data_IF_267225637585
#
_entry.id   IF_267225637585
#
_cell.length_a   1.000
_cell.length_b   1.000
_cell.length_c   1.000
_cell.angle_alpha   90.00
_cell.angle_beta   90.00
_cell.angle_gamma   90.00
#
_symmetry.space_group_name_H-M   'P 1'
#
loop_
_entity.id
_entity.type
_entity.pdbx_description
1 polymer ?
#
# COMPACT_ATOMS: atom_id res chain seq x y z
N UNK A 1 -20.11 47.97 -9.33
CA UNK A 1 -19.58 46.93 -10.19
C UNK A 1 -18.05 46.81 -9.88
N UNK A 2 -17.60 48.07 -9.91
CA UNK A 2 -15.84 47.87 -8.94
C UNK A 2 -15.78 47.62 -7.84
N UNK A 3 -16.43 48.28 -6.72
CA UNK A 3 -16.49 47.47 -5.18
C UNK A 3 -16.32 46.22 -4.79
N UNK A 4 -17.90 45.17 -6.16
CA UNK A 4 -18.22 43.97 -6.16
C UNK A 4 -16.57 43.23 -6.34
N UNK A 5 -15.80 43.31 -7.61
CA UNK A 5 -14.53 42.80 -8.26
C UNK A 5 -13.47 43.00 -7.09
N UNK A 6 -13.55 44.00 -6.61
CA UNK A 6 -12.34 44.32 -5.52
C UNK A 6 -12.61 43.27 -4.39
N UNK A 7 -13.76 43.17 -3.89
CA UNK A 7 -13.88 42.28 -2.84
C UNK A 7 -13.48 40.50 -2.93
N UNK A 8 -14.20 40.33 -4.45
CA UNK A 8 -13.83 38.88 -4.84
C UNK A 8 -12.52 38.73 -4.65
N UNK A 9 -11.79 39.71 -5.69
CA UNK A 9 -10.32 39.44 -6.08
C UNK A 9 -9.66 39.41 -4.57
N UNK A 10 -9.66 40.14 -3.68
CA UNK A 10 -9.37 39.99 -2.23
C UNK A 10 -9.54 38.44 -1.67
N UNK A 11 -10.44 37.93 -1.63
CA UNK A 11 -11.44 36.88 -0.69
C UNK A 11 -10.53 35.88 -2.11
N UNK A 12 -10.35 35.85 -2.80
CA UNK A 12 -9.67 35.15 -3.74
C UNK A 12 -8.09 34.48 -3.37
N UNK A 13 -7.43 35.76 -3.28
CA UNK A 13 -6.42 36.11 -2.56
C UNK A 13 -5.71 35.46 -1.52
N UNK A 14 -6.87 35.82 -0.64
CA UNK A 14 -7.07 35.24 0.56
C UNK A 14 -7.18 33.53 0.92
N UNK A 15 -7.79 33.06 -0.07
CA UNK A 15 -7.81 31.77 -0.23
C UNK A 15 -6.53 30.97 -0.60
N UNK A 16 -6.37 31.88 -2.03
CA UNK A 16 -4.93 30.93 -2.13
C UNK A 16 -3.71 31.36 -1.33
N UNK A 17 -3.62 32.49 -0.72
CA UNK A 17 -3.07 32.44 0.24
C UNK A 17 -2.74 31.17 1.75
N UNK A 18 -4.01 30.96 1.87
CA UNK A 18 -4.13 29.96 2.88
C UNK A 18 -4.12 28.46 2.02
N UNK A 19 -4.42 28.62 1.26
CA UNK A 19 -4.22 26.79 0.37
C UNK A 19 -2.79 26.77 0.32
N UNK A 20 -2.11 27.78 -0.04
CA UNK A 20 -0.32 28.01 -0.09
C UNK A 20 0.10 27.43 1.28
N UNK A 21 -0.32 28.41 1.95
CA UNK A 21 0.21 28.07 3.92
C UNK A 21 0.18 26.70 4.01
N UNK A 22 -0.77 26.35 3.92
CA UNK A 22 -1.73 24.72 4.17
C UNK A 22 -0.17 23.59 3.22
N UNK A 23 -0.02 24.04 1.72
CA UNK A 23 0.96 23.34 1.57
C UNK A 23 2.27 23.34 1.84
N UNK A 24 2.43 24.34 2.76
CA UNK A 24 3.71 23.98 2.98
C UNK A 24 3.87 23.81 4.60
N UNK A 25 2.62 23.14 5.32
CA UNK A 25 2.48 22.60 6.49
C UNK A 25 3.73 21.52 6.80
N UNK A 26 4.33 21.28 7.77
CA UNK A 26 5.28 20.22 8.05
C UNK A 26 4.59 19.12 7.97
N UNK A 27 3.10 18.85 8.18
CA UNK A 27 2.54 17.35 7.87
C UNK A 27 2.80 16.66 6.80
N UNK A 28 2.88 17.42 5.67
CA UNK A 28 2.83 17.42 4.07
C UNK A 28 4.63 16.65 3.28
N UNK A 29 5.05 17.07 4.50
CA UNK A 29 6.66 17.02 4.32
C UNK A 29 7.23 16.14 5.01
N UNK A 30 6.41 14.75 5.65
CA UNK A 30 6.53 13.75 6.66
C UNK A 30 7.71 12.66 6.25
N UNK A 31 7.95 12.40 4.58
CA UNK A 31 8.76 11.82 4.07
C UNK A 31 10.00 11.90 4.30
N UNK A 32 10.52 13.39 4.64
CA UNK A 32 11.96 13.67 4.54
C UNK A 32 12.33 13.25 6.28
N UNK A 33 11.78 12.67 7.01
CA UNK A 33 11.68 11.84 7.97
C UNK A 33 13.12 10.76 8.07
N UNK A 34 14.13 10.96 8.83
CA UNK A 34 14.93 9.99 9.06
C UNK A 34 14.51 8.33 9.67
N UNK A 35 14.28 7.31 8.98
CA UNK A 35 13.88 6.16 9.53
C UNK A 35 15.06 5.43 10.21
N UNK A 36 14.96 4.78 11.66
CA UNK A 36 15.84 4.21 11.97
C UNK A 36 15.30 2.89 12.38
N UNK A 37 16.11 2.10 11.62
CA UNK A 37 15.82 0.55 10.92
C UNK A 37 16.61 -0.41 11.96
N UNK A 38 15.67 -1.06 12.90
CA UNK A 38 16.70 -2.16 14.03
C UNK A 38 16.51 -3.41 13.28
N UNK A 39 17.90 -3.95 12.87
CA UNK A 39 17.81 -5.59 12.49
C UNK A 39 17.57 -6.65 13.55
N UNK A 40 16.57 -6.84 13.74
CA UNK A 40 16.41 -8.00 14.04
C UNK A 40 16.22 -9.17 12.82
N UNK A 41 16.73 -10.22 13.37
CA UNK A 41 17.09 -11.60 12.30
C UNK A 41 15.75 -12.29 12.97
N UNK A 42 15.08 -12.45 11.58
CA UNK A 42 13.65 -13.68 11.69
C UNK A 42 14.12 -14.79 12.12
N UNK A 43 13.63 -15.48 13.11
CA UNK A 43 14.17 -16.60 14.03
C UNK A 43 12.65 -17.38 13.46
N UNK A 44 11.96 -17.84 12.33
CA UNK A 44 11.68 -18.44 12.24
C UNK A 44 12.09 -19.91 11.89
N UNK A 45 11.41 -21.16 12.85
CA UNK A 45 11.75 -22.43 12.18
C UNK A 45 10.70 -22.52 10.82
N UNK A 46 11.72 -23.26 10.29
CA UNK A 46 10.76 -23.38 8.91
C UNK A 46 10.20 -24.41 8.78
N UNK A 47 9.87 -25.42 9.69
CA UNK A 47 9.26 -26.33 9.58
C UNK A 47 7.58 -26.52 9.36
N UNK A 48 7.68 -24.62 9.71
CA UNK A 48 5.90 -24.72 9.17
C UNK A 48 5.66 -23.10 8.69
N UNK A 49 5.66 -22.52 7.78
CA UNK A 49 5.89 -21.01 7.47
C UNK A 49 4.56 -20.48 7.91
N UNK A 50 4.47 -19.21 8.52
CA UNK A 50 3.72 -18.30 8.95
C UNK A 50 3.81 -17.45 8.33
N UNK A 51 2.86 -16.40 7.34
CA UNK A 51 2.78 -15.83 6.78
C UNK A 51 1.25 -15.16 7.01
N UNK A 52 1.67 -13.43 7.41
CA UNK A 52 0.56 -12.52 7.30
C UNK A 52 0.43 -11.86 5.68
N UNK A 53 -0.80 -11.37 5.72
CA UNK A 53 -1.17 -10.59 4.70
C UNK A 53 -2.08 -9.15 5.36
N UNK A 54 -1.58 -8.26 5.19
CA UNK A 54 -2.00 -6.96 5.89
C UNK A 54 -2.09 -6.35 5.12
N UNK A 55 -3.24 -4.64 4.90
CA UNK A 55 -3.66 -4.34 4.21
C UNK A 55 -4.71 -3.78 4.00
N UNK A 56 -5.12 -2.98 3.13
CA UNK A 56 -6.74 -2.76 2.53
C UNK A 56 -7.51 -3.58 2.35
N UNK A 57 -9.12 -3.45 1.37
CA UNK A 57 -9.21 -4.21 0.27
C UNK A 57 -9.11 -5.50 0.14
N UNK A 58 -7.76 -5.47 -0.72
CA UNK A 58 -6.89 -6.30 -1.50
C UNK A 58 -6.62 -7.75 -0.77
N UNK A 59 -6.26 -7.30 1.00
CA UNK A 59 -6.19 -7.85 1.99
C UNK A 59 -7.34 -8.69 2.73
N UNK A 60 -7.85 -7.76 2.28
CA UNK A 60 -9.46 -8.01 3.33
C UNK A 60 -10.25 -9.39 2.66
N UNK A 61 -10.44 -9.16 0.79
CA UNK A 61 -10.75 -10.15 -0.09
C UNK A 61 -9.84 -11.26 0.05
N UNK A 62 -8.39 -11.23 0.18
CA UNK A 62 -7.84 -12.20 0.00
C UNK A 62 -7.51 -13.33 1.27
N UNK A 63 -8.72 -12.55 2.57
CA UNK A 63 -8.58 -13.99 3.69
C UNK A 63 -9.73 -15.23 3.21
N UNK A 64 -10.44 -14.44 1.88
CA UNK A 64 -11.16 -15.99 1.18
C UNK A 64 -10.14 -16.83 0.32
N UNK A 65 -9.21 -16.25 0.19
CA UNK A 65 -7.83 -17.03 -0.64
C UNK A 65 -6.95 -17.77 0.31
N UNK A 66 -6.56 -17.74 1.47
CA UNK A 66 -5.79 -17.69 2.35
C UNK A 66 -5.34 -19.39 2.18
N UNK A 67 -6.18 -20.45 2.11
CA UNK A 67 -6.13 -22.09 1.79
C UNK A 67 -5.60 -22.01 0.54
N UNK A 68 -5.81 -21.27 -1.01
CA UNK A 68 -5.26 -21.67 -2.29
C UNK A 68 -3.99 -21.05 -1.87
N UNK A 69 -3.40 -20.23 -1.50
CA UNK A 69 -1.92 -19.89 -0.75
C UNK A 69 -1.25 -20.68 -0.22
N UNK A 70 -1.01 -21.42 1.13
CA UNK A 70 -1.57 -22.25 1.60
C UNK A 70 -0.91 -23.65 0.58
N UNK A 71 -1.66 -24.02 -0.28
CA UNK A 71 -1.31 -25.58 -0.93
C UNK A 71 -0.65 -25.02 -1.63
N UNK A 72 -0.34 -23.60 -2.36
CA UNK A 72 0.93 -23.11 -3.20
C UNK A 72 2.07 -24.01 -2.80
N UNK A 73 2.30 -23.34 -1.13
CA UNK A 73 3.37 -23.59 -0.77
C UNK A 73 3.65 -24.89 -0.18
N UNK A 74 2.59 -25.64 0.23
CA UNK A 74 2.32 -27.43 0.22
C UNK A 74 2.95 -27.70 -1.17
N UNK A 75 2.48 -27.71 -1.80
CA UNK A 75 2.89 -28.47 -3.09
C UNK A 75 4.49 -28.20 -3.55
N UNK A 76 5.01 -26.98 -3.01
CA UNK A 76 6.45 -26.96 -2.89
C UNK A 76 7.82 -27.63 -2.01
N UNK A 77 6.84 -28.23 -0.88
CA UNK A 77 7.22 -29.15 -0.12
C UNK A 77 7.49 -28.15 1.69
N UNK A 78 7.20 -27.10 1.65
CA UNK A 78 6.42 -26.02 2.80
C UNK A 78 5.38 -25.80 3.07
N UNK A 79 5.08 -26.77 4.18
CA UNK A 79 3.59 -26.61 5.34
C UNK A 79 3.65 -25.22 5.52
N UNK A 80 2.33 -23.90 5.30
CA UNK A 80 2.58 -22.88 5.99
C UNK A 80 0.71 -22.53 6.37
N UNK A 81 1.00 -21.75 6.96
CA UNK A 81 -0.19 -21.13 7.67
C UNK A 81 0.03 -19.33 7.19
N UNK A 82 -1.47 -18.92 6.54
CA UNK A 82 -1.66 -17.94 6.41
C UNK A 82 -3.04 -17.21 6.54
N UNK A 83 -2.46 -15.81 7.00
CA UNK A 83 -3.79 -14.76 7.80
C UNK A 83 -3.90 -13.80 6.69
N UNK A 84 -4.90 -13.55 6.12
CA UNK A 84 -5.21 -12.24 5.73
C UNK A 84 -5.90 -11.29 6.40
N UNK A 85 -5.23 -10.13 6.86
CA UNK A 85 -6.06 -9.16 7.69
C UNK A 85 -6.07 -7.95 6.99
N UNK A 86 -7.22 -7.74 6.43
CA UNK A 86 -7.32 -6.46 5.32
C UNK A 86 -8.22 -5.31 6.39
N UNK A 87 -8.83 -4.52 5.63
CA UNK A 87 -10.00 -3.58 6.22
C UNK A 87 -9.98 -2.79 5.05
N UNK A 88 -11.41 -2.80 4.46
CA UNK A 88 -12.01 -2.21 2.80
C UNK A 88 -11.47 -0.39 3.47
N UNK A 89 -11.14 0.08 2.41
CA UNK A 89 -10.71 1.53 2.43
C UNK A 89 -9.96 1.96 3.47
N UNK A 90 -9.00 1.17 4.15
CA UNK A 90 -8.20 1.70 4.69
C UNK A 90 -6.87 2.28 3.75
N UNK A 91 -6.46 3.10 4.75
CA UNK A 91 -4.77 4.22 4.10
C UNK A 91 -4.12 3.43 5.10
N UNK A 92 -2.85 4.19 4.44
CA UNK A 92 -1.54 3.63 4.78
C UNK A 92 -1.17 3.81 6.29
N UNK A 93 -2.16 4.72 7.05
CA UNK A 93 -1.73 5.14 8.40
C UNK A 93 -3.05 4.42 8.93
N UNK A 94 -3.96 3.97 8.61
CA UNK A 94 -4.79 3.13 9.31
C UNK A 94 -4.57 1.70 9.36
N UNK A 95 -3.32 1.10 8.24
CA UNK A 95 -3.05 0.04 8.28
C UNK A 95 -1.79 -0.07 9.41
N UNK A 96 -1.18 1.12 9.66
CA UNK A 96 0.05 1.41 10.53
C UNK A 96 -0.84 1.52 11.99
N UNK A 97 -1.57 1.87 12.08
CA UNK A 97 -2.62 1.84 13.32
C UNK A 97 -2.44 0.63 14.27
N UNK A 98 -3.64 -0.12 12.71
CA UNK A 98 -4.26 -1.68 12.83
C UNK A 98 -2.84 -2.95 13.66
N UNK A 99 -1.70 -2.51 13.64
CA UNK A 99 -0.60 -2.87 13.90
C UNK A 99 -0.53 -3.24 14.99
N UNK A 100 -0.76 -2.09 16.04
CA UNK A 100 -1.10 -2.26 17.29
C UNK A 100 -2.43 -2.84 18.38
N UNK A 101 -3.18 -2.81 17.40
CA UNK A 101 -4.42 -3.11 17.50
C UNK A 101 -5.07 -4.59 16.89
N UNK A 102 -5.80 -4.59 15.89
CA UNK A 102 -6.57 -6.12 15.36
C UNK A 102 -5.69 -6.42 14.49
N UNK A 103 -4.64 -6.54 13.86
CA UNK A 103 -3.78 -6.87 13.47
C UNK A 103 -2.80 -7.38 14.42
N UNK A 104 -2.31 -7.25 15.38
CA UNK A 104 -1.19 -6.90 16.40
C UNK A 104 -0.86 -8.63 16.69
N UNK A 105 -2.57 -9.34 17.66
CA UNK A 105 -2.33 -10.94 17.69
C UNK A 105 -1.42 -11.70 16.53
N UNK A 106 -1.83 -11.53 15.62
CA UNK A 106 -0.88 -12.21 13.99
C UNK A 106 0.76 -12.09 14.25
N UNK A 107 0.91 -10.62 14.48
CA UNK A 107 2.30 -9.78 14.20
C UNK A 107 2.69 -10.61 15.34
N UNK A 108 2.16 -10.80 16.71
CA UNK A 108 3.00 -11.28 17.86
C UNK A 108 3.38 -12.72 18.10
N UNK A 109 3.05 -13.26 17.04
CA UNK A 109 3.02 -14.70 16.70
C UNK A 109 4.48 -14.80 15.48
N UNK A 110 4.94 -13.91 15.72
CA UNK A 110 6.47 -14.14 15.00
C UNK A 110 5.84 -14.55 13.26
N UNK A 111 5.26 -14.14 12.71
CA UNK A 111 5.64 -14.91 11.23
C UNK A 111 6.97 -14.20 10.60
N UNK A 112 7.09 -15.56 9.67
CA UNK A 112 8.17 -14.99 9.24
C UNK A 112 8.20 -14.35 7.52
N UNK A 113 7.43 -14.12 7.21
CA UNK A 113 6.86 -13.20 6.36
C UNK A 113 5.60 -12.39 6.30
N UNK A 114 5.69 -10.67 5.91
CA UNK A 114 4.26 -9.99 5.92
C UNK A 114 4.41 -9.49 4.80
N UNK A 115 3.06 -9.79 3.82
CA UNK A 115 2.52 -9.02 2.73
C UNK A 115 2.07 -7.95 2.97
N UNK A 116 2.16 -6.80 2.45
CA UNK A 116 1.71 -5.68 2.28
C UNK A 116 0.60 -5.08 1.20
N UNK A 117 -0.62 -5.14 1.41
CA UNK A 117 -1.21 -4.09 0.25
C UNK A 117 -1.37 -2.75 0.71
N UNK A 118 -0.66 -1.67 0.32
CA UNK A 118 -1.47 -0.36 0.80
C UNK A 118 -1.17 0.60 -0.56
N UNK A 119 -1.87 2.09 -0.55
CA UNK A 119 -1.84 2.94 -1.15
C UNK A 119 -2.49 3.31 -2.01
N UNK A 120 -3.47 2.60 -2.66
CA UNK A 120 -4.94 2.91 -3.36
C UNK A 120 -5.41 4.25 -2.99
N UNK A 121 -6.23 3.48 -1.48
CA UNK A 121 -6.67 4.11 -0.84
C UNK A 121 -6.16 6.02 -0.30
N UNK A 122 -5.25 5.80 -0.20
CA UNK A 122 -4.50 7.17 -0.04
C UNK A 122 -4.47 8.31 -1.07
N UNK A 123 -4.36 7.04 -2.39
CA UNK A 123 -4.17 7.91 -3.84
C UNK A 123 -5.69 8.35 -3.93
N UNK A 124 -6.42 7.56 -3.42
CA UNK A 124 -7.91 8.06 -4.15
C UNK A 124 -8.49 9.33 -3.34
N UNK A 125 -8.31 9.14 -1.67
CA UNK A 125 -8.21 10.31 -0.91
C UNK A 125 -7.53 11.93 -1.37
N UNK A 126 -6.48 11.57 -2.03
CA UNK A 126 -5.42 12.44 -2.42
C UNK A 126 -4.53 12.72 -1.40
N UNK A 127 -4.26 12.36 -0.32
CA UNK A 127 -3.50 12.28 0.79
C UNK A 127 -2.20 12.93 0.27
N UNK A 128 -1.40 12.94 -0.85
CA UNK A 128 -0.01 13.11 -1.17
C UNK A 128 0.81 11.79 -0.71
N UNK A 129 1.79 11.85 -1.76
CA UNK A 129 2.77 10.72 -1.72
C UNK A 129 3.68 10.74 -0.48
N UNK A 130 4.05 12.05 -0.08
CA UNK A 130 4.97 12.05 1.48
C UNK A 130 3.68 11.12 2.41
N UNK A 131 2.92 11.68 2.61
CA UNK A 131 1.77 11.04 3.11
C UNK A 131 1.93 9.44 3.51
N UNK A 132 1.60 9.08 2.26
CA UNK A 132 1.91 7.47 2.47
C UNK A 132 2.97 6.42 2.65
N UNK A 133 4.35 7.24 1.92
CA UNK A 133 5.20 6.80 2.24
C UNK A 133 5.96 7.16 3.36
N UNK A 134 5.46 7.83 4.41
CA UNK A 134 5.17 8.45 6.10
C UNK A 134 5.40 7.32 6.34
N UNK A 135 3.88 6.74 6.11
CA UNK A 135 2.90 5.24 7.16
C UNK A 135 3.67 4.18 6.19
N UNK A 136 3.70 3.80 5.45
CA UNK A 136 4.21 2.41 4.64
C UNK A 136 5.48 2.70 5.40
N UNK A 137 6.56 3.33 5.75
CA UNK A 137 8.05 3.43 5.96
C UNK A 137 8.19 3.04 7.63
N UNK A 138 6.91 3.22 8.12
CA UNK A 138 6.74 2.79 9.90
C UNK A 138 6.07 1.70 9.77
N UNK A 139 5.00 1.32 8.95
CA UNK A 139 4.50 -0.17 8.76
C UNK A 139 5.74 -0.99 8.59
N UNK A 140 7.10 -0.89 7.58
CA UNK A 140 8.24 -1.80 7.16
C UNK A 140 8.88 -1.76 8.53
N UNK A 141 9.29 -0.27 9.15
CA UNK A 141 10.21 -0.35 10.23
C UNK A 141 9.33 -1.23 11.88
N UNK A 142 8.33 -1.23 11.83
CA UNK A 142 7.38 -2.27 12.73
C UNK A 142 7.80 -3.93 12.76
N UNK A 143 7.35 -3.89 11.10
CA UNK A 143 7.78 -5.56 10.72
C UNK A 143 9.23 -5.85 11.26
N UNK A 144 10.23 -4.99 10.69
CA UNK A 144 11.41 -5.55 11.23
C UNK A 144 11.52 -5.52 12.63
N UNK A 145 11.32 -4.32 13.25
CA UNK A 145 11.25 -4.41 14.78
C UNK A 145 11.22 -5.73 15.50
N UNK A 146 10.19 -6.18 14.79
CA UNK A 146 9.34 -7.69 15.34
C UNK A 146 10.03 -8.93 14.87
N UNK A 147 11.00 -8.65 13.46
CA UNK A 147 11.86 -10.00 13.46
C UNK A 147 11.71 -10.38 12.31
N UNK A 148 9.87 -9.32 11.98
CA UNK A 148 9.23 -10.48 10.38
C UNK A 148 9.63 -9.76 9.22
N UNK A 149 10.09 -10.47 8.28
CA UNK A 149 10.72 -10.11 6.64
C UNK A 149 9.29 -9.51 5.97
N UNK A 150 8.98 -7.92 5.53
CA UNK A 150 8.05 -7.71 4.69
C UNK A 150 8.26 -8.08 3.27
N UNK A 151 7.05 -8.40 3.07
CA UNK A 151 6.84 -7.98 1.58
C UNK A 151 6.26 -7.79 1.12
N UNK A 152 6.93 -6.29 0.13
CA UNK A 152 6.21 -5.05 -0.34
C UNK A 152 5.46 -5.24 -2.39
N UNK A 153 4.27 -5.33 -1.60
CA UNK A 153 3.78 -5.55 -2.51
C UNK A 153 3.09 -4.44 -3.81
N UNK A 154 4.34 -4.10 -5.05
CA UNK A 154 3.21 -3.15 -5.73
C UNK A 154 2.09 -3.08 -6.34
N UNK A 155 1.41 -2.16 -5.99
CA UNK A 155 -0.05 -1.80 -6.48
C UNK A 155 -0.08 -1.93 -8.11
N UNK A 156 -0.94 -2.65 -9.03
CA UNK A 156 -0.86 -2.91 -10.20
C UNK A 156 -1.70 -1.56 -10.39
N UNK A 157 -1.69 -1.17 -11.85
CA UNK A 157 -3.03 0.63 -12.07
C UNK A 157 -4.10 0.03 -11.71
N UNK A 158 -4.89 0.50 -11.40
CA UNK A 158 -6.16 0.36 -11.38
C UNK A 158 -6.97 1.59 -11.52
N UNK A 159 -8.47 1.35 -12.29
CA UNK A 159 -9.26 2.43 -12.83
C UNK A 159 -9.75 3.31 -12.04
N UNK A 160 -8.82 4.55 -11.85
CA UNK A 160 -9.24 5.56 -10.43
C UNK A 160 -10.23 6.80 -11.43
N UNK A 161 -10.32 6.43 -12.55
CA UNK A 161 -11.48 7.43 -13.15
C UNK A 161 -12.68 6.68 -12.74
N UNK A 162 -12.88 5.17 -13.17
CA UNK A 162 -14.05 4.69 -12.88
C UNK A 162 -14.53 4.69 -10.97
N UNK A 163 -13.27 4.80 -10.14
CA UNK A 163 -14.04 5.27 -8.70
C UNK A 163 -14.24 6.89 -8.34
N UNK A 164 -13.88 7.62 -9.34
CA UNK A 164 -13.71 9.05 -8.89
C UNK A 164 -15.78 9.66 -10.11
N UNK A 165 -16.13 8.26 -10.90
CA UNK A 165 -17.31 8.64 -11.35
C UNK A 165 -18.40 8.47 -10.45
N UNK A 166 -18.17 7.40 -9.48
CA UNK A 166 -19.12 6.79 -8.65
C UNK A 166 -19.33 7.86 -6.92
N UNK A 167 -18.21 8.78 -7.60
CA UNK A 167 -18.15 10.21 -6.63
C UNK A 167 -19.39 11.30 -6.55
N UNK A 168 -19.72 11.93 -5.11
CA UNK A 168 -20.71 12.92 -5.22
C UNK A 168 -19.67 13.88 -5.78
N UNK A 169 -20.40 15.24 -6.38
CA UNK A 169 -19.59 16.33 -6.28
C UNK A 169 -19.18 16.82 -5.49
N UNK A 170 -19.54 16.92 -4.26
CA UNK A 170 -19.14 17.27 -2.86
C UNK A 170 -17.56 16.55 -3.04
N UNK A 171 -17.56 15.44 -2.78
CA UNK A 171 -16.19 14.55 -2.82
C UNK A 171 -15.28 14.81 -3.84
N UNK A 172 -15.76 14.69 -5.06
CA UNK A 172 -15.21 15.01 -6.29
C UNK A 172 -14.51 16.96 -5.81
N UNK A 173 -15.37 17.87 -5.58
CA UNK A 173 -14.65 19.06 -5.63
C UNK A 173 -13.41 18.75 -4.50
N UNK A 174 -13.61 18.20 -3.17
CA UNK A 174 -12.78 17.70 -1.81
C UNK A 174 -11.33 17.06 -2.41
N UNK A 175 -11.29 16.45 -3.31
CA UNK A 175 -10.58 15.80 -3.76
C UNK A 175 -9.66 16.33 -4.62
N UNK A 176 -10.12 17.33 -5.62
CA UNK A 176 -9.61 18.44 -6.25
C UNK A 176 -8.80 19.30 -5.65
N UNK A 177 -9.30 19.68 -4.16
CA UNK A 177 -8.50 20.56 -3.66
C UNK A 177 -7.52 20.02 -2.44
N UNK A 178 -7.91 18.49 -2.35
CA UNK A 178 -6.53 18.09 -1.70
C UNK A 178 -6.15 18.26 -2.42
N UNK A 179 -5.85 17.63 -3.94
CA UNK A 179 -4.59 17.29 -5.18
C UNK A 179 -3.54 18.18 -5.35
N UNK A 180 -4.44 19.92 -4.88
CA UNK A 180 -4.01 20.94 -5.44
C UNK A 180 -3.21 20.95 -4.18
N UNK A 181 -3.39 21.07 -2.86
CA UNK A 181 -2.58 21.32 -1.25
C UNK A 181 -1.85 20.04 -1.42
N UNK A 182 -2.09 19.26 -1.85
CA UNK A 182 -0.97 18.04 -1.99
C UNK A 182 0.15 17.27 -3.19
N UNK A 183 -0.35 17.81 -3.94
CA UNK A 183 0.39 17.81 -5.21
C UNK A 183 -0.22 16.36 -5.54
N UNK A 184 -1.02 16.19 -5.20
CA UNK A 184 -1.07 14.51 -5.48
C UNK A 184 -2.11 14.47 -7.26
N UNK A 185 -1.85 13.26 -7.76
CA UNK A 185 -2.23 13.49 -9.06
C UNK A 185 -3.73 12.89 -9.28
N UNK A 186 -4.37 13.54 -9.76
CA UNK A 186 -6.38 12.97 -9.59
C UNK A 186 -6.63 11.28 -10.02
N UNK A 187 -5.72 10.94 -11.08
CA UNK A 187 -5.93 9.77 -11.88
C UNK A 187 -4.80 8.60 -11.89
N UNK A 188 -4.33 8.89 -11.27
CA UNK A 188 -2.76 8.22 -11.17
C UNK A 188 -2.19 7.44 -9.84
N UNK A 189 -1.36 6.69 -9.16
CA UNK A 189 -0.64 6.03 -8.38
C UNK A 189 1.09 6.40 -8.40
N UNK A 190 1.47 6.64 -9.44
CA UNK A 190 2.81 6.29 -10.12
C UNK A 190 3.63 7.35 -9.10
N UNK A 191 3.54 8.32 -9.06
CA UNK A 191 3.93 9.33 -7.86
C UNK A 191 4.39 8.81 -6.64
N UNK A 192 3.36 7.81 -6.03
CA UNK A 192 3.47 7.21 -4.65
C UNK A 192 4.42 6.14 -4.81
N UNK A 193 3.76 5.16 -5.98
CA UNK A 193 4.90 3.67 -6.00
C UNK A 193 6.43 4.58 -6.05
N UNK A 194 6.93 5.57 -7.23
CA UNK A 194 7.94 6.17 -7.36
C UNK A 194 8.33 6.67 -6.47
N UNK A 195 7.94 7.23 -5.22
CA UNK A 195 8.00 8.11 -4.22
C UNK A 195 8.64 6.84 -3.09
N UNK A 196 7.75 6.18 -3.02
CA UNK A 196 8.25 4.59 -1.72
C UNK A 196 9.00 4.03 -2.35
N UNK A 197 9.32 3.26 -3.71
CA UNK A 197 10.48 2.53 -4.07
C UNK A 197 12.06 3.83 -3.92
N UNK A 198 12.31 4.77 -4.00
CA UNK A 198 13.03 6.10 -3.79
C UNK A 198 13.65 5.85 -2.43
N UNK A 199 12.45 6.19 -1.74
CA UNK A 199 12.52 6.26 -0.23
C UNK A 199 13.03 4.68 0.12
N UNK A 200 12.95 3.64 -0.13
CA UNK A 200 13.29 1.83 0.04
C UNK A 200 14.81 2.23 -0.76
N UNK A 201 15.23 2.42 -1.51
CA UNK A 201 16.32 2.98 -1.83
C UNK A 201 17.36 3.62 -1.46
N UNK A 202 17.10 4.36 -0.85
CA UNK A 202 17.66 5.93 0.05
C UNK A 202 17.70 5.23 1.72
N UNK A 203 16.90 4.48 2.05
CA UNK A 203 17.28 3.70 3.12
C UNK A 203 17.93 2.03 3.27
N UNK A 204 18.54 1.89 1.95
CA UNK A 204 19.05 0.65 1.74
C UNK A 204 18.47 -0.51 2.30
N UNK A 205 17.37 -0.49 2.70
CA UNK A 205 15.89 -1.36 2.51
C UNK A 205 16.01 -2.72 1.53
N UNK A 206 16.24 -2.52 0.48
CA UNK A 206 16.56 -3.78 -0.86
C UNK A 206 16.89 -5.34 -0.46
N UNK A 207 17.85 -4.94 0.90
CA UNK A 207 18.11 -6.38 0.99
C UNK A 207 17.57 -7.10 2.29
N UNK A 208 16.55 -6.10 2.89
CA UNK A 208 16.06 -7.15 4.30
C UNK A 208 14.35 -7.02 4.11
N UNK A 209 14.01 -6.55 2.80
CA UNK A 209 12.38 -6.82 2.23
C UNK A 209 12.29 -7.54 0.97
N UNK A 210 11.48 -8.75 0.79
CA UNK A 210 11.05 -8.45 -0.68
C UNK A 210 10.02 -7.40 -1.31
N UNK A 211 10.38 -7.59 -2.84
CA UNK A 211 9.77 -6.27 -3.48
C UNK A 211 9.24 -7.33 -4.22
N UNK A 212 7.76 -7.24 -4.52
CA UNK A 212 7.17 -7.61 -5.54
C UNK A 212 6.55 -6.49 -6.41
N UNK A 213 7.23 -6.62 -7.67
CA UNK A 213 6.47 -5.61 -8.95
C UNK A 213 5.16 -5.95 -9.29
N UNK A 214 4.75 -5.06 -9.75
CA UNK A 214 3.33 -4.99 -10.49
C UNK A 214 3.84 -5.71 -11.96
N UNK A 215 4.76 -5.50 -12.73
CA UNK A 215 5.52 -6.22 -13.91
C UNK A 215 6.04 -8.04 -13.85
N UNK A 216 6.04 -8.14 -12.53
CA UNK A 216 5.88 -9.66 -12.77
C UNK A 216 5.10 -10.42 -12.46
N UNK A 217 3.63 -9.62 -12.26
CA UNK A 217 2.33 -11.11 -12.31
C UNK A 217 1.21 -9.98 -12.96
N UNK A 218 1.06 -8.89 -13.12
CA UNK A 218 0.17 -7.82 -14.10
C UNK A 218 0.65 -6.51 -14.21
N UNK A 219 1.33 -6.33 -14.93
CA UNK A 219 2.12 -5.20 -15.99
C UNK A 219 0.95 -4.31 -16.30
N UNK A 220 -0.12 -4.74 -17.01
CA UNK A 220 -1.16 -3.76 -17.61
C UNK A 220 -2.25 -3.12 -16.94
N UNK A 221 -1.91 -3.83 -15.55
CA UNK A 221 -3.25 -3.29 -14.39
C UNK A 221 -4.45 -3.80 -14.74
N UNK A 222 -5.61 -3.11 -14.64
CA UNK A 222 -6.83 -3.83 -15.14
C UNK A 222 -7.07 -3.84 -16.00
N UNK A 223 -6.14 -3.32 -17.30
CA UNK A 223 -6.23 -3.64 -18.66
C UNK A 223 -5.51 -4.88 -19.18
N UNK A 224 -5.28 -5.85 -17.68
CA UNK A 224 -5.07 -7.36 -18.24
C UNK A 224 -6.22 -7.93 -19.35
N UNK A 225 -5.42 -8.40 -20.39
CA UNK A 225 -6.49 -9.19 -20.95
C UNK A 225 -6.97 -10.64 -20.32
N UNK A 226 -5.82 -10.80 -19.44
CA UNK A 226 -6.05 -12.40 -18.59
C UNK A 226 -8.13 -12.39 -17.67
N UNK A 227 -8.07 -11.07 -17.62
CA UNK A 227 -9.56 -10.43 -17.19
C UNK A 227 -9.41 -10.89 -15.11
N UNK A 228 -8.22 -10.45 -14.36
CA UNK A 228 -8.40 -10.44 -13.55
C UNK A 228 -9.15 -9.63 -12.39
N UNK A 229 -9.72 -8.73 -12.86
CA UNK A 229 -10.30 -7.89 -12.14
C UNK A 229 -11.86 -8.32 -12.03
N UNK A 230 -12.33 -7.70 -10.84
CA UNK A 230 -13.99 -7.24 -10.90
C UNK A 230 -14.45 -6.16 -12.01
N UNK A 231 -15.49 -6.40 -12.10
CA UNK A 231 -16.85 -5.12 -12.91
C UNK A 231 -16.03 -3.99 -12.47
N UNK A 232 -15.39 -3.49 -11.02
CA UNK A 232 -14.93 -2.36 -10.39
C UNK A 232 -13.74 -1.84 -10.84
N UNK A 233 -12.91 -3.03 -11.74
CA UNK A 233 -11.52 -2.73 -11.93
C UNK A 233 -10.51 -2.15 -11.05
N UNK A 234 -11.12 -2.44 -9.88
CA UNK A 234 -9.95 -1.70 -8.81
C UNK A 234 -9.75 -3.35 -7.86
N UNK A 235 -10.47 -4.13 -7.57
CA UNK A 235 -10.63 -5.33 -6.89
C UNK A 235 -9.82 -6.61 -8.06
N UNK A 236 -9.48 -7.65 -7.24
CA UNK A 236 -8.85 -8.54 -7.66
C UNK A 236 -10.33 -9.73 -7.84
N UNK A 237 -10.36 -10.66 -8.87
CA UNK A 237 -11.53 -11.68 -9.09
C UNK A 237 -10.39 -12.87 -8.19
N UNK A 238 -10.87 -13.89 -8.39
CA UNK A 238 -10.10 -15.27 -7.69
C UNK A 238 -9.38 -15.24 -8.58
N UNK A 239 -9.34 -15.14 -9.88
CA UNK A 239 -8.31 -15.67 -11.01
C UNK A 239 -7.02 -15.02 -10.73
N UNK A 240 -7.65 -13.31 -10.56
CA UNK A 240 -6.54 -12.21 -10.25
C UNK A 240 -6.02 -12.82 -8.64
N UNK A 241 -6.58 -13.18 -7.54
CA UNK A 241 -5.82 -13.73 -6.82
C UNK A 241 -4.84 -14.89 -6.93
N UNK A 242 -5.20 -15.69 -7.76
CA UNK A 242 -4.57 -17.29 -8.29
C UNK A 242 -2.66 -16.45 -8.43
N UNK A 243 -2.99 -15.70 -9.75
CA UNK A 243 -1.74 -15.15 -10.16
C UNK A 243 -1.22 -14.51 -9.28
N UNK A 244 -1.56 -13.61 -7.96
CA UNK A 244 -0.84 -12.98 -6.95
C UNK A 244 -0.30 -14.13 -6.42
N UNK A 245 -0.74 -14.80 -5.83
CA UNK A 245 -0.72 -16.04 -4.74
C UNK A 245 0.54 -16.80 -5.28
N UNK A 246 0.53 -17.03 -7.09
CA UNK A 246 1.66 -17.76 -7.75
C UNK A 246 3.27 -16.83 -7.35
N UNK A 247 2.84 -15.70 -7.50
CA UNK A 247 4.30 -14.66 -7.45
C UNK A 247 4.10 -14.64 -6.21
N UNK A 248 3.57 -14.58 -5.04
CA UNK A 248 3.70 -14.25 -3.56
C UNK A 248 4.64 -15.42 -3.21
N UNK A 249 4.40 -16.55 -3.66
CA UNK A 249 4.86 -17.76 -2.91
C UNK A 249 6.26 -17.73 -3.74
N UNK A 250 6.21 -17.99 -5.18
CA UNK A 250 7.62 -18.31 -6.08
C UNK A 250 8.58 -16.97 -5.35
N UNK A 251 8.50 -15.74 -4.90
CA UNK A 251 9.73 -14.66 -4.77
C UNK A 251 9.90 -15.17 -2.78
N UNK A 252 8.69 -15.40 -2.09
CA UNK A 252 9.00 -16.21 -0.70
C UNK A 252 9.94 -17.24 -1.25
N UNK A 253 9.53 -18.18 -1.48
CA UNK A 253 10.43 -20.03 -2.00
C UNK A 253 11.43 -19.36 -2.22
N UNK A 254 11.93 -18.04 -3.31
CA UNK A 254 13.50 -17.83 -3.47
C UNK A 254 14.17 -16.97 -2.95
N UNK A 255 13.31 -16.89 -1.90
CA UNK A 255 14.11 -15.67 -0.39
C UNK A 255 14.43 -16.81 0.35
N UNK A 256 13.81 -17.84 0.71
CA UNK A 256 14.30 -18.92 1.63
C UNK A 256 15.28 -20.14 1.15
N UNK A 257 15.15 -20.13 -0.37
CA UNK A 257 16.30 -21.25 -0.64
C UNK A 257 17.78 -20.50 -0.87
N UNK A 258 17.78 -19.07 -0.71
CA UNK A 258 19.08 -18.45 -0.74
C UNK A 258 19.54 -18.60 0.72
N UNK A 259 18.66 -18.93 1.74
CA UNK A 259 19.38 -18.92 2.92
C UNK A 259 19.59 -20.20 3.54
N UNK A 260 19.46 -21.00 2.76
CA UNK A 260 19.96 -22.84 2.55
C UNK A 260 21.12 -22.82 2.12
#
# INVERSE_FOLDING_TARGET
>A
MRTFIKYTSIAIAVVLLLLGALRLHPYYHLAKKQYIIVDKQSSCPYDTLKLVFIGDSWAAYHHDHDKELELLFSKKGLPAHVFSVGNVGAKSREIYERMFSTTKQFLMERPGYCVISAGINDAVAKLGKEYYVHHYMLILQQLLELGVKPVVLEMPEVNFRAVSGRESWTMRMRHILSSFITGSELYSFDSYKTALIQTIKKTDLQNRIIYISADSWNATGYHDKRGLYLSDEIHLNAKGYEVLDSCIASEIYKDIAKKQ
#
